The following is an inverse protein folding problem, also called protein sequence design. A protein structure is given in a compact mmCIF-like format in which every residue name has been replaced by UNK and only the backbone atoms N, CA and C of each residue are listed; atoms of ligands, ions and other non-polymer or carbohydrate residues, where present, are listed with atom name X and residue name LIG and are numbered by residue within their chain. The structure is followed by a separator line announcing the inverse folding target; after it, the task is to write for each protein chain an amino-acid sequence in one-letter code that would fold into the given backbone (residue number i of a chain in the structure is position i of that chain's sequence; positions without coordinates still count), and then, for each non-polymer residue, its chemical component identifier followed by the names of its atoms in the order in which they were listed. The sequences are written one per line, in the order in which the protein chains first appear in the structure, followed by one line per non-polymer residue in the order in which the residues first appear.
data_IF_031222985283
#
_entry.id   IF_031222985283
#
_cell.length_a   1.000
_cell.length_b   1.000
_cell.length_c   1.000
_cell.angle_alpha   90.00
_cell.angle_beta   90.00
_cell.angle_gamma   90.00
#
_symmetry.space_group_name_H-M   'P 1'
#
loop_
_entity.id
_entity.type
_entity.pdbx_description
1 polymer ?
#
# COMPACT_ATOMS: atom_id res chain seq x y z
N UNK A 1 7.07 -10.60 18.62
CA UNK A 1 7.40 -12.02 18.38
C UNK A 1 6.69 -12.33 17.29
N UNK A 2 6.22 -12.67 16.24
CA UNK A 2 6.67 -13.27 14.64
C UNK A 2 4.62 -12.47 14.70
N UNK A 3 4.15 -12.93 15.68
CA UNK A 3 2.56 -13.25 16.12
C UNK A 3 2.11 -11.81 16.28
N UNK A 4 3.22 -11.37 17.28
CA UNK A 4 2.90 -9.73 17.33
C UNK A 4 2.91 -8.64 16.29
N UNK A 5 3.86 -9.45 14.97
CA UNK A 5 3.93 -8.34 13.93
C UNK A 5 2.50 -8.63 12.85
N UNK A 6 2.49 -9.66 12.65
CA UNK A 6 0.79 -10.48 12.28
C UNK A 6 -0.58 -9.51 12.84
N UNK A 7 -0.60 -9.78 14.24
CA UNK A 7 -1.72 -9.29 15.01
C UNK A 7 -1.58 -7.51 14.43
N UNK A 8 -0.45 -6.51 14.31
CA UNK A 8 0.02 -5.40 14.14
C UNK A 8 -0.75 -4.99 12.67
N UNK A 9 -0.48 -6.24 12.09
CA UNK A 9 -0.50 -5.96 10.57
C UNK A 9 -2.03 -5.74 10.27
N UNK A 10 -2.86 -6.80 10.66
CA UNK A 10 -4.32 -6.89 10.99
C UNK A 10 -4.81 -6.02 11.58
N UNK A 11 -4.58 -5.35 12.41
CA UNK A 11 -5.06 -4.24 12.95
C UNK A 11 -4.61 -2.92 12.62
N UNK A 12 -3.73 -2.73 11.75
CA UNK A 12 -3.72 -1.55 10.71
C UNK A 12 -4.95 -1.77 9.69
N UNK A 13 -5.00 -2.72 9.04
CA UNK A 13 -6.32 -3.22 7.46
C UNK A 13 -7.38 -3.13 8.15
N UNK A 14 -7.90 -3.68 9.59
CA UNK A 14 -9.10 -3.46 10.50
C UNK A 14 -9.26 -1.76 10.79
N UNK A 15 -8.55 -1.11 10.77
CA UNK A 15 -9.11 0.47 11.17
C UNK A 15 -8.79 1.36 9.06
N UNK A 16 -8.26 0.61 8.62
CA UNK A 16 -8.12 1.53 7.32
C UNK A 16 -9.75 0.91 6.71
N UNK A 17 -9.98 -0.42 6.28
CA UNK A 17 -11.48 -0.73 6.01
C UNK A 17 -12.46 -0.36 7.36
N UNK A 18 -12.46 0.16 8.07
CA UNK A 18 -13.33 0.83 9.16
C UNK A 18 -13.52 2.18 8.53
N UNK A 19 -12.44 2.99 7.79
CA UNK A 19 -12.68 4.56 7.04
C UNK A 19 -13.19 3.83 5.60
N UNK A 20 -12.67 3.23 4.87
CA UNK A 20 -13.23 3.16 3.57
C UNK A 20 -14.21 2.55 3.48
N UNK A 21 -14.90 1.25 4.31
CA UNK A 21 -15.96 0.90 4.14
C UNK A 21 -17.00 1.80 4.43
N UNK A 22 -16.78 2.38 5.42
CA UNK A 22 -17.90 3.58 5.79
C UNK A 22 -18.07 5.16 4.54
N UNK A 23 -17.10 5.39 3.83
CA UNK A 23 -17.03 6.15 2.74
C UNK A 23 -17.28 5.98 1.32
N UNK A 24 -18.48 7.00 0.89
CA UNK A 24 -19.05 6.47 -0.50
C UNK A 24 -18.36 7.44 -1.46
N UNK A 25 -17.87 6.92 -2.02
CA UNK A 25 -16.73 7.54 -3.14
C UNK A 25 -17.33 7.26 -4.70
N UNK A 26 -18.23 8.28 -4.59
CA UNK A 26 -19.52 8.88 -5.48
C UNK A 26 -20.48 8.14 -5.97
N UNK A 27 -20.56 6.73 -5.11
CA UNK A 27 -21.50 5.67 -5.58
C UNK A 27 -20.80 4.44 -5.23
N UNK A 28 -19.36 4.44 -5.14
CA UNK A 28 -18.69 3.38 -4.81
C UNK A 28 -18.53 3.08 -3.41
N UNK A 29 -19.37 2.03 -2.69
CA UNK A 29 -19.23 1.97 -1.15
C UNK A 29 -19.15 0.26 -1.14
N UNK A 30 -18.37 0.48 0.22
CA UNK A 30 -17.56 -0.59 0.38
C UNK A 30 -16.17 -1.22 0.27
N UNK A 31 -15.67 -0.36 -0.10
CA UNK A 31 -13.98 -0.45 -0.23
C UNK A 31 -13.54 -0.96 0.89
N UNK A 32 -12.96 -2.42 0.70
CA UNK A 32 -12.66 -2.97 1.96
C UNK A 32 -11.02 -3.39 1.20
N UNK A 33 -10.03 -3.68 2.06
CA UNK A 33 -8.52 -4.36 2.18
C UNK A 33 -8.28 -5.81 2.83
N UNK A 34 -8.32 -6.88 1.87
CA UNK A 34 -8.09 -8.12 2.30
C UNK A 34 -6.13 -8.02 2.24
N UNK A 35 -5.44 -8.35 3.35
CA UNK A 35 -3.94 -9.24 2.80
C UNK A 35 -4.15 -10.28 2.66
N UNK A 36 -3.48 -10.04 1.22
CA UNK A 36 -3.28 -11.64 0.21
C UNK A 36 -1.91 -12.02 0.86
N UNK A 37 -1.19 -11.84 1.05
CA UNK A 37 0.82 -12.00 1.16
C UNK A 37 1.34 -10.88 2.26
N UNK A 38 1.85 -11.68 3.32
CA UNK A 38 2.65 -11.18 4.31
C UNK A 38 3.75 -11.41 4.63
N UNK A 39 5.19 -11.20 4.17
CA UNK A 39 5.84 -11.65 4.35
C UNK A 39 7.06 -10.62 5.64
N UNK A 40 7.60 -11.34 6.38
CA UNK A 40 7.98 -10.54 7.69
C UNK A 40 9.64 -10.50 7.44
N UNK A 41 10.48 -9.69 7.30
CA UNK A 41 12.16 -9.36 7.77
C UNK A 41 12.59 -9.54 9.33
N UNK A 42 13.53 -10.43 9.64
CA UNK A 42 13.87 -10.18 11.53
C UNK A 42 15.04 -10.17 11.05
N UNK A 43 15.64 -10.17 12.12
CA UNK A 43 17.44 -9.93 12.30
C UNK A 43 18.22 -10.94 11.63
N UNK A 44 17.66 -12.37 11.10
CA UNK A 44 18.10 -13.06 10.35
C UNK A 44 18.18 -13.08 9.13
N UNK A 45 17.69 -11.70 8.43
CA UNK A 45 17.32 -11.22 7.10
C UNK A 45 18.31 -10.48 6.85
N UNK A 46 19.06 -9.95 7.81
CA UNK A 46 20.21 -8.83 7.44
C UNK A 46 21.62 -9.52 7.97
N UNK A 47 22.06 -11.17 7.85
CA UNK A 47 23.21 -11.38 8.11
C UNK A 47 24.37 -10.70 7.77
N UNK A 48 25.21 -10.49 8.88
CA UNK A 48 26.60 -9.95 8.38
C UNK A 48 27.48 -10.64 7.34
N UNK A 49 26.98 -10.60 6.22
CA UNK A 49 27.82 -11.09 5.27
C UNK A 49 28.39 -9.88 4.68
N UNK A 50 29.92 -10.35 4.29
CA UNK A 50 31.00 -9.40 3.67
C UNK A 50 30.31 -8.57 2.14
N UNK A 51 30.64 -7.68 2.04
CA UNK A 51 30.37 -6.10 1.59
C UNK A 51 29.85 -6.48 0.00
N UNK A 52 29.60 -7.44 -0.11
CA UNK A 52 29.36 -8.02 -2.30
C UNK A 52 28.69 -9.48 -1.97
N UNK A 53 27.62 -9.40 -1.21
CA UNK A 53 26.32 -10.66 -1.52
C UNK A 53 25.55 -10.32 -2.48
N UNK A 54 25.40 -10.35 -3.78
CA UNK A 54 23.98 -10.39 -4.92
C UNK A 54 22.72 -10.73 -4.41
N UNK A 55 22.64 -11.23 -3.13
CA UNK A 55 21.32 -12.08 -2.09
C UNK A 55 21.37 -11.08 -1.21
N UNK A 56 22.20 -10.17 -0.48
CA UNK A 56 22.19 -9.09 0.70
C UNK A 56 21.00 -8.56 0.15
N UNK A 57 20.18 -8.41 1.96
CA UNK A 57 18.90 -7.76 1.51
C UNK A 57 19.01 -5.87 1.58
N UNK A 58 18.19 -5.50 0.84
CA UNK A 58 18.65 -4.47 0.48
C UNK A 58 17.96 -3.09 1.14
N UNK A 59 17.37 -3.60 1.87
CA UNK A 59 16.62 -2.94 3.14
C UNK A 59 17.40 -2.70 4.43
N UNK A 60 18.53 -3.85 4.81
CA UNK A 60 19.25 -3.80 5.76
C UNK A 60 20.32 -2.58 5.91
N UNK A 61 20.28 -1.77 4.80
CA UNK A 61 21.40 -0.56 4.91
C UNK A 61 20.73 0.12 5.81
N UNK A 62 21.39 0.53 7.12
CA UNK A 62 20.98 1.38 8.40
C UNK A 62 20.24 2.96 7.63
N UNK A 63 20.93 3.63 7.00
CA UNK A 63 20.50 4.82 6.41
C UNK A 63 20.12 5.46 5.11
N UNK A 64 19.26 4.55 4.34
CA UNK A 64 17.89 4.40 3.36
C UNK A 64 17.07 6.02 3.43
N UNK A 65 17.18 6.74 3.28
CA UNK A 65 15.71 7.93 3.46
C UNK A 65 14.29 7.58 2.73
N UNK A 66 14.08 8.21 3.15
CA UNK A 66 12.34 7.26 2.52
C UNK A 66 11.88 6.88 0.76
N UNK A 67 12.43 8.29 0.52
CA UNK A 67 12.17 8.13 -1.12
C UNK A 67 12.80 6.74 -1.66
N UNK A 68 14.09 6.55 -1.31
CA UNK A 68 15.13 5.29 -1.48
C UNK A 68 14.51 4.31 -1.25
N UNK A 69 13.86 4.28 0.23
CA UNK A 69 13.05 3.04 0.85
C UNK A 69 11.55 2.77 -0.13
N UNK A 70 11.56 3.54 -0.30
CA UNK A 70 10.29 3.32 -0.90
C UNK A 70 10.74 2.69 -2.63
N UNK A 71 11.50 3.17 -3.15
CA UNK A 71 11.93 2.97 -4.43
C UNK A 71 12.48 1.38 -4.44
N UNK A 72 13.53 1.07 -3.59
CA UNK A 72 13.74 -0.05 -2.92
C UNK A 72 12.54 -1.08 -2.98
N UNK A 73 11.36 -1.24 -2.43
CA UNK A 73 10.03 -1.67 -2.60
C UNK A 73 9.34 -1.87 -3.85
N UNK A 74 9.77 -0.85 -4.39
CA UNK A 74 8.86 -0.85 -6.19
C UNK A 74 9.82 -1.80 -6.82
N UNK A 75 11.07 -1.71 -6.83
CA UNK A 75 11.90 -2.94 -7.34
C UNK A 75 11.24 -3.92 -8.11
N UNK A 76 10.66 -4.26 -6.98
CA UNK A 76 9.63 -6.31 -7.06
C UNK A 76 8.59 -6.32 -8.36
N UNK A 77 8.41 -7.19 -8.63
CA UNK A 77 7.02 -7.08 -9.02
C UNK A 77 6.11 -7.77 -8.07
N UNK A 78 4.92 -6.66 -8.30
CA UNK A 78 3.73 -6.52 -7.10
C UNK A 78 2.44 -6.55 -8.26
N UNK A 79 2.71 -7.26 -9.38
CA UNK A 79 1.40 -7.24 -10.29
C UNK A 79 0.00 -7.97 -9.66
N UNK A 80 0.42 -9.04 -8.90
CA UNK A 80 -0.94 -9.88 -8.43
C UNK A 80 -1.34 -9.18 -7.41
N UNK A 81 -0.63 -8.22 -6.82
CA UNK A 81 -1.79 -7.54 -5.87
C UNK A 81 -2.30 -5.97 -6.18
N UNK A 82 -3.06 -5.41 -5.69
CA UNK A 82 -3.86 -4.10 -5.78
C UNK A 82 -2.42 -3.08 -5.38
N UNK A 83 -2.16 -3.70 -4.09
CA UNK A 83 -1.17 -2.73 -3.56
C UNK A 83 -0.25 -3.21 -2.59
N UNK A 84 0.87 -3.03 -2.49
CA UNK A 84 2.16 -3.47 -1.62
C UNK A 84 2.46 -2.47 -0.65
N UNK A 85 2.43 -2.95 0.45
CA UNK A 85 3.10 -1.95 1.11
C UNK A 85 4.08 -2.52 2.47
N UNK A 86 5.05 -1.73 3.05
CA UNK A 86 5.88 -2.47 4.12
C UNK A 86 5.37 -1.36 5.14
N UNK A 87 6.05 -1.38 6.30
CA UNK A 87 5.80 -1.06 7.73
C UNK A 87 7.61 -1.28 7.82
N UNK A 88 7.73 -0.06 8.81
CA UNK A 88 9.43 -0.11 9.20
C UNK A 88 8.93 0.50 10.32
N UNK A 89 10.17 -0.02 10.85
CA UNK A 89 10.75 1.07 12.52
C UNK A 89 11.68 2.04 12.29
N UNK A 90 11.67 2.29 10.85
CA UNK A 90 12.86 3.53 10.52
C UNK A 90 12.59 4.82 10.79
N UNK A 91 13.40 5.60 11.34
CA UNK A 91 13.40 6.78 11.44
C UNK A 91 13.57 7.79 10.40
N UNK A 92 12.70 7.98 9.92
CA UNK A 92 13.12 9.00 8.97
C UNK A 92 13.26 10.33 9.02
N UNK A 93 14.25 11.38 8.12
CA UNK A 93 14.55 12.49 8.57
C UNK A 93 13.29 13.48 8.03
N UNK A 94 13.23 14.57 8.78
CA UNK A 94 12.26 15.31 8.53
C UNK A 94 10.62 14.57 9.27
N UNK A 95 10.81 14.12 9.91
CA UNK A 95 9.64 13.59 11.06
C UNK A 95 8.68 12.68 9.67
N UNK A 96 8.96 12.14 9.02
CA UNK A 96 8.46 11.58 7.75
C UNK A 96 7.51 9.96 8.50
N UNK A 97 6.82 9.88 8.43
CA UNK A 97 5.40 8.98 8.70
C UNK A 97 5.70 7.89 7.64
N UNK A 98 5.54 8.18 6.44
CA UNK A 98 5.15 7.65 5.01
C UNK A 98 5.38 8.26 3.66
N UNK A 99 5.23 7.42 2.49
CA UNK A 99 5.28 7.83 1.44
C UNK A 99 4.62 6.81 0.48
N UNK A 100 4.10 7.34 -0.49
CA UNK A 100 3.22 6.28 -1.44
C UNK A 100 3.52 7.24 -3.01
N UNK A 101 3.53 6.30 -3.52
CA UNK A 101 2.96 6.74 -5.25
C UNK A 101 1.64 7.06 -5.38
N UNK A 102 1.01 8.26 -5.92
CA UNK A 102 0.04 9.11 -6.41
C UNK A 102 -0.56 8.32 -7.87
N UNK A 103 -1.73 7.67 -7.05
CA UNK A 103 -2.85 7.75 -8.82
C UNK A 103 -3.10 8.76 -9.90
N UNK A 104 -3.24 8.89 -10.74
CA UNK A 104 -3.88 10.02 -11.57
C UNK A 104 -4.69 8.98 -13.06
N UNK A 105 -5.80 10.18 -12.95
CA UNK A 105 -6.21 10.00 -13.79
C UNK A 105 -6.14 11.15 -15.15
N UNK A 106 -5.03 11.04 -15.30
CA UNK A 106 -4.40 12.21 -16.18
C UNK A 106 -3.16 11.64 -16.91
N UNK A 107 -2.99 11.81 -18.26
CA UNK A 107 -1.45 11.45 -18.43
C UNK A 107 -0.57 12.73 -18.57
N UNK A 108 0.02 12.49 -17.22
CA UNK A 108 1.06 13.46 -16.64
C UNK A 108 1.80 13.28 -15.27
N UNK A 109 3.09 13.14 -15.26
CA UNK A 109 3.69 12.97 -14.23
C UNK A 109 3.66 11.91 -13.20
N UNK A 110 4.69 11.59 -13.07
CA UNK A 110 5.00 10.75 -11.72
C UNK A 110 4.72 11.75 -10.80
N UNK A 111 4.34 12.11 -9.36
CA UNK A 111 4.21 12.92 -8.14
C UNK A 111 4.60 11.76 -7.14
N UNK A 112 6.08 12.25 -6.80
CA UNK A 112 6.27 11.65 -5.37
C UNK A 112 6.20 12.33 -4.25
N UNK A 113 5.52 12.76 -3.05
CA UNK A 113 4.94 13.41 -2.15
C UNK A 113 6.16 13.43 -1.14
N UNK A 114 7.03 14.09 -0.66
CA UNK A 114 7.84 14.04 0.02
C UNK A 114 7.27 14.80 1.47
N UNK A 115 7.44 14.50 2.77
CA UNK A 115 6.81 15.06 3.76
C UNK A 115 8.10 16.34 4.06
N UNK A 116 8.30 16.89 2.82
CA UNK A 116 8.98 18.12 3.28
C UNK A 116 8.05 19.65 2.75
N UNK A 117 7.33 20.33 3.31
CA UNK A 117 7.12 22.03 2.94
C UNK A 117 8.20 23.05 3.44
N UNK A 118 8.65 23.74 2.51
CA UNK A 118 8.73 25.15 2.98
C UNK A 118 7.39 25.62 1.92
N UNK A 119 7.34 27.14 2.27
CA UNK A 119 5.84 27.72 2.02
C UNK A 119 6.21 28.51 0.58
N UNK A 120 5.95 27.86 -0.84
CA UNK A 120 5.41 28.96 -1.99
C UNK A 120 4.51 28.60 -2.20
N UNK A 121 2.96 29.37 -3.10
CA UNK A 121 2.08 29.26 -3.80
C UNK A 121 2.94 28.69 -4.83
N UNK A 122 2.24 27.70 -5.43
CA UNK A 122 2.61 26.71 -7.13
C UNK A 122 1.87 26.29 -7.59
N UNK A 123 0.25 26.72 -7.93
CA UNK A 123 -0.75 25.94 -8.63
C UNK A 123 0.36 25.85 -9.86
N UNK A 124 0.29 24.87 -10.78
CA UNK A 124 0.38 25.13 -12.44
C UNK A 124 -0.58 24.71 -12.66
N UNK A 125 -1.17 25.87 -13.31
CA UNK A 125 -2.91 25.61 -14.25
C UNK A 125 -2.08 25.36 -15.60
N UNK A 126 -2.20 23.60 -15.73
CA UNK A 126 -1.67 23.39 -17.01
C UNK A 126 -2.85 24.12 -18.21
N UNK A 127 -2.35 24.84 -18.96
CA UNK A 127 -2.68 25.38 -20.47
C UNK A 127 -1.98 24.34 -21.03
N UNK A 128 -3.45 23.98 -21.80
CA UNK A 128 -3.03 23.28 -23.39
C UNK A 128 -2.17 23.69 -24.17
N UNK A 129 -1.16 23.74 -24.45
CA UNK A 129 -0.97 24.09 -26.16
C UNK A 129 -0.32 22.89 -26.81
N UNK A 130 -1.22 22.49 -28.01
CA UNK A 130 -0.99 21.63 -28.49
C UNK A 130 0.05 21.73 -29.46
N UNK A 131 1.32 20.63 -29.54
CA UNK A 131 2.10 20.20 -30.43
C UNK A 131 2.53 18.78 -30.48
N UNK A 132 2.18 18.60 -31.55
CA UNK A 132 1.69 16.72 -32.15
C UNK A 132 3.15 15.73 -31.48
N UNK A 133 3.48 14.92 -30.61
CA UNK A 133 3.94 13.80 -30.94
C UNK A 133 3.23 12.84 -29.89
N UNK A 134 2.74 11.89 -30.57
CA UNK A 134 1.44 11.31 -29.18
C UNK A 134 2.53 10.14 -28.82
N UNK A 135 3.04 10.74 -27.13
CA UNK A 135 2.83 9.36 -26.32
C UNK A 135 2.24 10.02 -25.15
N UNK A 136 1.29 8.53 -24.79
CA UNK A 136 0.84 8.93 -23.59
C UNK A 136 1.72 8.07 -22.14
N UNK A 137 1.88 9.20 -21.70
CA UNK A 137 2.00 8.88 -20.77
C UNK A 137 0.93 9.27 -19.49
N UNK A 138 0.15 7.75 -19.72
CA UNK A 138 -0.86 7.91 -18.36
C UNK A 138 0.38 8.08 -17.02
N UNK A 139 -0.16 9.14 -15.80
CA UNK A 139 0.21 9.51 -15.14
C UNK A 139 0.26 8.03 -13.83
N UNK A 140 1.85 7.33 -13.99
CA UNK A 140 2.06 6.00 -13.38
C UNK A 140 1.99 5.71 -12.30
N UNK A 141 1.46 4.57 -11.42
CA UNK A 141 1.64 4.82 -10.12
C UNK A 141 -0.28 5.10 -8.86
N UNK A 142 0.09 4.39 -7.64
CA UNK A 142 -0.82 3.20 -6.72
C UNK A 142 -1.85 2.37 -7.22
N UNK A 143 -3.30 2.72 -7.26
CA UNK A 143 -3.97 1.42 -7.04
C UNK A 143 -3.63 0.62 -8.55
N UNK A 144 -3.73 -0.82 -8.97
CA UNK A 144 -3.61 -1.09 -9.63
C UNK A 144 -2.36 -0.89 -10.99
N UNK A 145 -1.85 -0.30 -10.29
CA UNK A 145 -0.23 -0.28 -11.29
C UNK A 145 0.49 -1.65 -11.34
N UNK A 146 0.80 -2.12 -13.00
CA UNK A 146 1.44 -3.31 -12.84
C UNK A 146 2.79 -2.61 -13.35
N UNK A 147 3.81 -3.80 -13.28
CA UNK A 147 5.33 -3.99 -13.24
C UNK A 147 5.72 -3.70 -14.72
N UNK A 148 6.05 -2.11 -14.87
CA UNK A 148 6.70 -2.12 -15.89
C UNK A 148 7.99 -1.41 -15.97
N UNK A 149 8.23 -1.19 -17.25
CA UNK A 149 9.38 -0.07 -17.48
C UNK A 149 9.15 1.19 -17.36
N UNK A 150 10.05 1.56 -16.49
CA UNK A 150 10.36 3.65 -16.63
C UNK A 150 11.69 4.22 -17.05
N UNK A 151 11.67 5.19 -17.55
CA UNK A 151 12.75 6.19 -17.80
C UNK A 151 13.71 6.89 -16.17
N UNK A 152 14.50 6.65 -15.98
CA UNK A 152 15.06 6.95 -14.73
C UNK A 152 16.44 7.43 -15.56
N UNK A 153 16.32 8.88 -15.89
CA UNK A 153 17.62 9.52 -16.84
C UNK A 153 17.52 8.59 -18.24
N UNK A 154 18.92 8.47 -18.66
CA UNK A 154 19.78 7.38 -19.17
C UNK A 154 18.89 6.30 -19.24
N UNK A 155 18.51 5.67 -18.01
CA UNK A 155 18.54 4.22 -18.01
C UNK A 155 16.88 4.08 -17.61
N UNK A 156 16.62 2.24 -18.06
CA UNK A 156 15.28 2.10 -17.89
C UNK A 156 15.20 0.51 -17.23
N UNK A 157 14.43 1.24 -16.42
CA UNK A 157 14.53 0.14 -15.21
C UNK A 157 12.37 -0.10 -14.76
N UNK A 158 12.83 -1.77 -14.40
CA UNK A 158 11.56 -2.07 -14.07
C UNK A 158 10.87 -1.38 -12.73
N UNK A 159 9.65 -1.34 -12.47
CA UNK A 159 9.10 -1.17 -10.80
C UNK A 159 7.70 -1.53 -11.11
N UNK A 160 7.51 -1.35 -9.97
CA UNK A 160 5.60 -1.18 -9.45
C UNK A 160 5.56 -0.71 -8.79
N UNK A 161 5.02 0.55 -9.07
CA UNK A 161 3.97 1.76 -8.65
C UNK A 161 2.93 1.16 -8.21
N UNK A 162 2.91 0.71 -7.56
CA UNK A 162 1.25 0.34 -6.51
C UNK A 162 1.62 0.10 -5.30
N UNK A 163 2.81 0.31 -4.74
CA UNK A 163 3.68 0.75 -3.64
C UNK A 163 3.43 1.78 -2.69
N UNK A 164 3.99 1.43 -1.04
CA UNK A 164 3.78 2.51 0.10
C UNK A 164 4.35 2.06 1.03
N UNK A 165 4.97 2.77 2.12
CA UNK A 165 5.56 2.42 3.04
C UNK A 165 5.10 3.45 4.35
N UNK A 166 5.07 2.85 5.36
CA UNK A 166 5.08 3.82 6.52
C UNK A 166 5.90 3.33 7.53
N UNK A 167 6.42 3.96 8.92
CA UNK A 167 7.56 4.06 9.70
C UNK A 167 6.39 4.13 11.00
N UNK A 168 6.64 3.46 11.90
CA UNK A 168 6.10 3.26 13.54
C UNK A 168 7.03 3.88 14.29
N UNK A 169 8.17 4.82 13.81
CA UNK A 169 8.81 5.19 14.55
C UNK A 169 8.96 6.99 13.87
N UNK A 170 8.98 7.54 14.97
CA UNK A 170 9.49 9.16 14.63
C UNK A 170 10.08 9.83 16.08
N UNK A 171 11.42 10.72 15.08
CA UNK A 171 12.03 11.41 16.43
C UNK A 171 12.63 10.63 17.39
N UNK A 172 12.78 9.30 17.09
CA UNK A 172 13.39 7.98 18.12
C UNK A 172 12.23 7.26 18.94
N UNK A 173 10.73 7.80 18.60
CA UNK A 173 9.91 7.55 19.57
C UNK A 173 9.06 7.10 18.94
N UNK A 174 8.48 5.87 19.69
CA UNK A 174 7.30 5.41 18.76
C UNK A 174 5.91 5.78 18.34
N UNK A 175 5.72 5.62 17.34
CA UNK A 175 4.40 6.17 17.45
C UNK A 175 2.80 5.52 18.06
N UNK A 176 2.03 6.37 17.69
CA UNK A 176 1.02 5.72 18.88
C UNK A 176 0.28 5.19 17.66
N UNK A 177 -0.34 3.92 17.99
CA UNK A 177 -1.01 2.96 17.41
C UNK A 177 -2.56 3.79 16.44
N UNK A 178 -2.85 4.28 17.46
CA UNK A 178 -4.00 5.30 16.18
C UNK A 178 -3.63 5.92 15.06
N UNK A 179 -2.51 6.74 15.51
CA UNK A 179 -1.49 7.55 14.17
C UNK A 179 -0.90 6.91 13.17
N UNK A 180 -0.12 5.64 13.68
CA UNK A 180 0.15 4.87 12.31
C UNK A 180 -1.16 4.30 11.69
N UNK A 181 -2.51 3.91 12.12
CA UNK A 181 -3.47 3.64 11.62
C UNK A 181 -3.84 4.50 10.34
N UNK A 182 -3.96 5.95 10.79
CA UNK A 182 -4.56 6.64 10.27
C UNK A 182 -3.13 7.51 8.93
N UNK A 183 -2.25 6.76 9.71
CA UNK A 183 -0.85 7.23 8.37
C UNK A 183 -1.52 6.26 7.11
N UNK A 184 -1.53 5.13 7.82
CA UNK A 184 -1.68 4.05 6.58
C UNK A 184 -2.94 4.49 5.62
N UNK A 185 -3.76 5.20 6.18
CA UNK A 185 -5.09 5.29 5.24
C UNK A 185 -4.76 6.36 4.65
N UNK A 186 -3.89 7.32 4.58
CA UNK A 186 -3.65 8.40 4.75
C UNK A 186 -2.47 8.21 2.74
N UNK A 187 -1.68 7.08 2.92
CA UNK A 187 -0.91 6.74 2.31
C UNK A 187 -1.51 5.56 1.01
N UNK A 188 -2.72 4.97 2.35
CA UNK A 188 -3.79 4.49 0.70
C UNK A 188 -4.12 5.53 -0.07
N UNK A 189 -4.90 6.68 0.46
CA UNK A 189 -5.36 7.78 -0.17
C UNK A 189 -4.35 7.79 -1.15
N UNK A 190 -3.60 7.99 -1.08
CA UNK A 190 -2.16 8.86 -2.10
C UNK A 190 -2.14 7.46 -3.36
N UNK A 191 -2.30 6.31 -3.06
CA UNK A 191 -2.64 5.15 -3.90
C UNK A 191 -3.80 5.38 -4.74
N UNK A 192 -4.67 5.86 -4.20
CA UNK A 192 -6.14 6.02 -4.41
C UNK A 192 -6.69 7.24 -5.60
N UNK A 193 -5.36 8.13 -5.65
CA UNK A 193 -4.83 9.55 -5.98
C UNK A 193 -5.81 10.87 -5.58
N UNK A 194 -6.02 10.44 -3.92
CA UNK A 194 -6.09 11.78 -3.56
C UNK A 194 -4.86 12.69 -3.49
N UNK A 195 -4.49 13.91 -3.96
CA UNK A 195 -3.78 14.91 -3.06
C UNK A 195 -3.93 15.27 -2.03
N UNK A 196 -2.68 15.39 -1.46
CA UNK A 196 -3.33 16.26 0.27
C UNK A 196 -4.34 17.63 0.06
N UNK A 197 -4.69 17.56 1.24
CA UNK A 197 -6.00 18.81 1.35
C UNK A 197 -6.01 19.99 0.71
N UNK A 198 -7.13 20.48 -0.41
CA UNK A 198 -6.86 21.73 -0.53
C UNK A 198 -7.96 21.99 -1.09
N UNK A 199 -8.56 23.03 -0.95
CA UNK A 199 -8.15 23.99 -0.59
C UNK A 199 -8.52 24.22 1.26
N UNK A 200 -8.79 25.84 1.49
CA UNK A 200 -8.96 25.65 2.89
C UNK A 200 -10.18 24.70 3.60
N UNK A 201 -11.48 25.21 2.79
CA UNK A 201 -13.04 24.28 2.74
C UNK A 201 -12.28 22.60 2.94
N UNK A 202 -11.51 22.27 2.83
CA UNK A 202 -10.87 20.78 3.12
C UNK A 202 -10.05 20.32 4.49
N UNK A 203 -10.02 21.68 4.44
CA UNK A 203 -8.54 21.56 5.71
C UNK A 203 -9.11 22.67 6.95
N UNK A 204 -9.93 21.95 7.77
CA UNK A 204 -10.84 23.37 8.43
C UNK A 204 -10.25 23.45 9.30
N UNK A 205 -9.30 22.59 10.22
CA UNK A 205 -8.18 23.19 11.34
C UNK A 205 -9.26 22.57 12.66
N UNK A 206 -9.00 23.52 13.41
CA UNK A 206 -10.32 23.11 15.01
C UNK A 206 -11.46 23.83 14.74
N UNK A 207 -12.19 22.97 15.08
CA UNK A 207 -12.53 22.28 16.38
C UNK A 207 -12.41 20.98 15.95
N UNK A 208 -13.12 20.28 14.83
CA UNK A 208 -13.56 19.20 14.79
C UNK A 208 -11.96 18.45 13.78
N UNK A 209 -10.83 18.80 13.57
CA UNK A 209 -9.43 18.98 12.89
C UNK A 209 -9.54 18.58 11.92
N UNK A 210 -8.32 18.98 11.19
CA UNK A 210 -8.21 18.33 9.85
C UNK A 210 -8.41 16.63 9.41
N UNK A 211 -9.00 16.44 7.96
CA UNK A 211 -9.37 15.47 7.60
C UNK A 211 -8.26 14.19 7.00
N UNK A 212 -8.27 12.93 7.13
CA UNK A 212 -7.20 12.17 6.85
C UNK A 212 -5.78 12.20 5.77
N UNK A 213 -6.10 13.45 4.62
CA UNK A 213 -5.76 13.52 3.69
C UNK A 213 -4.58 14.90 4.04
N UNK A 214 -4.56 15.65 4.75
CA UNK A 214 -3.87 16.64 5.77
C UNK A 214 -2.63 16.71 5.46
N UNK A 215 -1.97 17.93 4.85
CA UNK A 215 -0.34 17.36 4.90
C UNK A 215 0.58 16.92 5.46
N UNK A 216 -0.40 17.32 7.06
CA UNK A 216 0.59 17.23 8.31
C UNK A 216 0.34 16.19 9.29
N UNK A 217 0.97 15.26 9.73
CA UNK A 217 0.45 14.63 11.09
C UNK A 217 -0.50 15.31 12.13
N UNK A 218 -1.38 14.13 12.73
CA UNK A 218 -2.58 14.46 13.10
C UNK A 218 -2.71 13.75 14.13
N UNK A 219 -3.07 14.24 15.60
CA UNK A 219 -3.41 13.94 17.08
C UNK A 219 -4.03 12.57 16.33
N UNK A 220 -4.90 12.20 15.35
CA UNK A 220 -5.89 11.37 15.43
C UNK A 220 -7.20 11.39 16.77
N UNK A 221 -7.29 12.71 17.13
CA UNK A 221 -8.27 12.82 18.31
C UNK A 221 -9.59 12.80 17.79
N UNK A 222 -9.26 13.85 16.71
CA UNK A 222 -10.49 15.04 16.56
C UNK A 222 -11.44 13.85 15.41
N UNK A 223 -12.98 14.37 15.34
CA UNK A 223 -14.06 13.88 14.86
C UNK A 223 -13.71 13.59 13.19
N UNK A 224 -12.90 14.32 12.75
CA UNK A 224 -12.26 14.25 11.24
C UNK A 224 -11.40 13.82 11.15
N UNK A 225 -10.17 13.54 12.14
CA UNK A 225 -9.25 12.62 11.79
C UNK A 225 -9.14 11.42 10.75
N UNK A 226 -10.35 10.61 10.95
CA UNK A 226 -10.40 9.25 10.43
C UNK A 226 -11.57 9.66 9.07
N UNK A 227 -11.78 10.89 8.60
CA UNK A 227 -12.94 10.80 7.80
C UNK A 227 -11.81 11.45 6.20
N UNK A 228 -12.22 11.24 5.26
CA UNK A 228 -11.53 11.70 4.00
C UNK A 228 -12.49 13.21 3.74
N UNK A 229 -12.10 13.92 3.25
CA UNK A 229 -12.34 15.19 2.75
C UNK A 229 -13.28 15.36 1.68
N UNK A 230 -14.56 16.41 1.61
CA UNK A 230 -14.96 16.06 0.01
C UNK A 230 -13.97 16.17 -1.22
N UNK A 231 -13.04 16.62 -0.86
CA UNK A 231 -12.13 16.67 -1.79
C UNK A 231 -11.51 15.65 -2.01
N UNK A 232 -11.08 15.03 -1.11
CA UNK A 232 -10.16 13.66 -1.13
C UNK A 232 -11.09 12.46 -1.75
N UNK A 233 -12.47 12.49 -1.54
CA UNK A 233 -13.66 12.12 -2.20
C UNK A 233 -13.95 11.99 -3.10
N UNK A 234 -13.94 13.26 -3.67
CA UNK A 234 -13.68 13.59 -5.37
C UNK A 234 -12.38 13.38 -5.94
N UNK A 235 -11.38 13.06 -5.59
CA UNK A 235 -10.63 12.72 -6.29
C UNK A 235 -10.53 10.95 -6.30
N UNK A 236 -10.67 10.36 -5.22
CA UNK A 236 -10.83 9.30 -5.22
C UNK A 236 -11.79 8.27 -5.91
N UNK A 237 -12.89 8.75 -5.81
CA UNK A 237 -13.86 8.66 -7.04
C UNK A 237 -13.56 8.68 -8.83
N UNK A 238 -12.75 9.78 -8.77
CA UNK A 238 -12.22 9.59 -9.95
C UNK A 238 -11.30 8.24 -10.70
N UNK A 239 -10.66 7.91 -9.96
CA UNK A 239 -9.74 6.82 -9.80
C UNK A 239 -10.48 5.35 -10.08
N UNK A 240 -11.63 5.25 -8.94
CA UNK A 240 -12.00 4.52 -8.71
C UNK A 240 -12.84 4.10 -10.20
N UNK A 241 -13.70 5.04 -10.48
CA UNK A 241 -14.68 4.54 -11.87
C UNK A 241 -13.63 4.37 -12.86
N UNK A 242 -12.01 4.83 -12.76
CA UNK A 242 -11.27 4.47 -14.36
C UNK A 242 -10.81 2.97 -14.06
N UNK A 243 -11.11 2.76 -12.99
CA UNK A 243 -10.30 1.14 -12.16
C UNK A 243 -11.87 0.40 -12.58
N UNK A 244 -12.75 0.90 -11.86
CA UNK A 244 -13.91 0.07 -12.22
C UNK A 244 -14.94 0.20 -13.79
N UNK A 245 -14.07 0.88 -14.42
CA UNK A 245 -14.70 0.80 -16.19
C UNK A 245 -14.06 -0.07 -16.74
N UNK A 246 -12.95 -0.83 -16.20
CA UNK A 246 -12.55 -2.50 -16.92
C UNK A 246 -12.97 -3.78 -16.12
N UNK A 247 -13.32 -4.66 -17.00
CA UNK A 247 -13.41 -6.09 -16.30
C UNK A 247 -12.20 -6.15 -15.62
N UNK A 248 -12.28 -7.16 -14.52
CA UNK A 248 -11.61 -7.83 -13.86
C UNK A 248 -10.31 -8.78 -14.46
N UNK A 249 -8.89 -8.63 -14.69
CA UNK A 249 -8.61 -8.94 -15.15
C UNK A 249 -8.21 -9.20 -16.95
N UNK A 250 -9.11 -7.81 -17.35
CA UNK A 250 -8.12 -7.79 -18.63
C UNK A 250 -7.33 -6.18 -19.08
N UNK A 251 -6.53 -6.94 -19.27
CA UNK A 251 -5.02 -5.95 -19.50
C UNK A 251 -5.56 -5.30 -20.84
N UNK A 252 -6.25 -3.78 -21.09
CA UNK A 252 -6.49 -3.21 -22.03
C UNK A 252 -5.49 -2.38 -22.12
N UNK A 253 -4.80 -2.31 -23.19
CA UNK A 253 -3.60 -1.06 -23.22
C UNK A 253 -3.92 0.44 -23.46
N UNK A 254 -3.70 1.58 -22.50
CA UNK A 254 -3.96 2.61 -22.23
C UNK A 254 -5.18 3.25 -21.23
N UNK A 255 -5.73 1.96 -20.76
CA UNK A 255 -6.50 2.38 -19.33
C UNK A 255 -5.71 1.45 -18.18
N UNK A 256 -6.35 2.17 -17.12
CA UNK A 256 -5.93 1.27 -15.84
C UNK A 256 -6.64 0.27 -15.71
N UNK A 257 -5.94 -1.24 -15.45
CA UNK A 257 -6.32 -2.30 -15.08
C UNK A 257 -6.90 -2.01 -14.03
N UNK A 258 -8.34 -3.07 -14.21
CA UNK A 258 -8.99 -3.60 -12.45
C UNK A 258 -8.46 -4.69 -12.42
N UNK A 259 -7.92 -4.31 -10.97
CA UNK A 259 -7.40 -5.17 -9.78
C UNK A 259 -8.23 -5.36 -8.79
N UNK A 260 -9.29 -4.77 -8.73
CA UNK A 260 -10.17 -5.13 -7.92
C UNK A 260 -11.23 -6.41 -7.81
N UNK A 261 -11.16 -7.14 -6.95
CA UNK A 261 -11.91 -8.42 -6.60
C UNK A 261 -13.16 -8.17 -5.99
N UNK A 262 -14.46 -8.99 -6.39
CA UNK A 262 -15.45 -9.01 -5.29
C UNK A 262 -15.27 -9.32 -3.92
N UNK A 263 -16.10 -8.69 -2.83
CA UNK A 263 -15.27 -8.90 -1.13
C UNK A 263 -15.72 -10.47 -0.96
N UNK A 264 -14.65 -11.17 -1.17
CA UNK A 264 -14.46 -12.75 -0.74
C UNK A 264 -14.16 -12.23 0.83
N UNK A 265 -15.06 -12.87 1.17
CA UNK A 265 -15.03 -13.03 2.77
C UNK A 265 -13.79 -13.65 3.85
N UNK A 266 -12.88 -14.60 2.63
CA UNK A 266 -11.87 -14.96 3.21
C UNK A 266 -10.59 -14.90 2.03
N UNK A 267 -9.86 -15.19 2.14
CA UNK A 267 -8.81 -15.48 1.34
C UNK A 267 -7.41 -16.30 2.06
N UNK A 268 -7.69 -17.50 1.63
CA UNK A 268 -6.72 -18.57 2.01
C UNK A 268 -4.89 -18.36 1.63
N UNK A 269 -4.31 -18.76 2.24
CA UNK A 269 -2.93 -18.10 2.20
C UNK A 269 -2.07 -16.95 2.38
N UNK A 270 -3.20 -15.87 3.31
CA UNK A 270 -2.20 -14.98 4.17
C UNK A 270 -2.00 -14.93 5.46
N UNK A 271 -2.35 -16.34 6.01
CA UNK A 271 -2.02 -16.63 7.72
C UNK A 271 -2.60 -15.96 8.51
N UNK A 272 -4.24 -15.70 7.83
CA UNK A 272 -5.19 -15.89 8.98
C UNK A 272 -6.92 -15.83 8.66
N UNK A 273 -7.12 -17.31 9.47
CA UNK A 273 -8.46 -17.67 9.51
C UNK A 273 -9.07 -16.98 9.52
N UNK A 274 -10.05 -17.06 8.16
CA UNK A 274 -11.03 -15.81 7.80
C UNK A 274 -12.04 -17.00 7.84
N UNK A 275 -13.64 -16.22 7.75
CA UNK A 275 -14.84 -16.77 7.37
C UNK A 275 -14.91 -18.20 6.03
N UNK A 276 -14.89 -19.27 6.93
CA UNK A 276 -14.61 -20.85 5.55
C UNK A 276 -13.63 -21.17 6.03
N UNK A 277 -12.75 -20.95 6.76
CA UNK A 277 -11.23 -21.85 6.33
C UNK A 277 -10.98 -22.30 7.63
N UNK A 278 -10.48 -23.28 7.85
CA UNK A 278 -10.30 -24.10 9.10
C UNK A 278 -8.54 -24.15 9.75
N UNK A 279 -7.70 -23.53 8.96
CA UNK A 279 -5.94 -22.87 9.40
C UNK A 279 -6.09 -22.27 7.93
N UNK A 280 -5.15 -21.03 8.13
CA UNK A 280 -3.97 -20.67 7.27
C UNK A 280 -2.57 -20.44 7.93
N UNK A 281 -1.10 -21.24 7.18
CA UNK A 281 -0.55 -21.04 7.21
C UNK A 281 0.75 -20.45 6.41
N UNK A 282 -0.10 -19.62 5.15
CA UNK A 282 0.55 -18.84 4.35
C UNK A 282 0.41 -19.86 2.81
N UNK A 283 1.06 -18.61 1.66
CA UNK A 283 1.00 -18.67 0.72
C UNK A 283 1.73 -19.74 0.18
N UNK A 284 2.90 -20.52 0.88
CA UNK A 284 3.13 -21.57 -0.13
C UNK A 284 3.67 -22.62 1.38
N UNK A 285 4.75 -23.54 0.60
CA UNK A 285 5.12 -24.34 1.75
C UNK A 285 6.04 -23.60 2.56
N UNK A 286 7.03 -23.17 2.17
CA UNK A 286 8.15 -22.35 2.72
C UNK A 286 7.19 -21.62 3.79
N UNK A 287 6.53 -21.24 3.39
CA UNK A 287 5.64 -19.92 4.61
C UNK A 287 4.90 -20.28 5.86
N UNK A 288 4.64 -21.94 5.05
CA UNK A 288 3.98 -22.79 6.45
C UNK A 288 5.40 -23.34 7.28
N UNK A 289 6.34 -24.06 6.90
CA UNK A 289 7.46 -24.17 7.47
C UNK A 289 7.80 -23.33 8.42
N UNK A 290 8.27 -22.09 8.17
CA UNK A 290 8.44 -20.87 8.69
C UNK A 290 7.27 -20.24 9.94
N UNK A 291 6.41 -20.68 9.91
CA UNK A 291 4.70 -20.61 10.96
C UNK A 291 5.72 -21.61 11.57
N UNK A 292 6.11 -22.57 11.26
CA UNK A 292 5.97 -24.10 12.18
C UNK A 292 4.46 -24.59 12.45
N UNK A 293 3.74 -24.46 11.21
CA UNK A 293 2.61 -24.88 11.02
C UNK A 293 2.50 -25.92 10.14
N UNK A 294 2.68 -27.55 11.00
CA UNK A 294 2.76 -28.35 9.81
C UNK A 294 1.24 -29.28 10.05
N UNK A 295 0.16 -28.62 10.13
CA UNK A 295 -1.06 -28.72 10.34
C UNK A 295 -2.06 -28.04 9.26
N UNK A 296 -1.56 -27.51 8.57
CA UNK A 296 -2.81 -26.98 7.40
C UNK A 296 -1.54 -27.07 6.16
N UNK A 297 -2.81 -26.84 5.24
CA UNK A 297 -1.79 -27.02 3.56
C UNK A 297 -1.68 -26.11 3.43
N UNK A 298 -0.68 -25.76 2.60
CA UNK A 298 -0.14 -24.55 1.98
C UNK A 298 -1.27 -23.79 0.64
N UNK A 299 -1.00 -22.56 0.68
CA UNK A 299 -2.02 -22.34 -0.32
C UNK A 299 -1.54 -22.95 -1.76
N UNK A 300 0.10 -23.37 -2.39
CA UNK A 300 -0.05 -23.77 -3.26
C UNK A 300 1.34 -24.53 -2.75
N UNK A 301 1.54 -25.54 -3.39
CA UNK A 301 2.29 -26.15 -3.70
C UNK A 301 2.83 -26.43 -5.35
N UNK A 302 4.19 -26.44 -5.00
CA UNK A 302 5.00 -26.19 -6.26
C UNK A 302 5.00 -25.40 -7.30
N UNK A 303 4.26 -24.40 -6.90
CA UNK A 303 3.87 -23.00 -7.36
C UNK A 303 2.37 -22.99 -7.98
N UNK A 304 1.63 -24.13 -7.84
CA UNK A 304 0.50 -24.61 -8.43
C UNK A 304 -0.83 -24.18 -6.87
N UNK A 305 -1.68 -23.65 -7.34
CA UNK A 305 -3.13 -23.90 -6.28
C UNK A 305 -3.13 -25.27 -5.59
N UNK A 306 -3.02 -25.38 -4.29
CA UNK A 306 -3.70 -26.47 -3.62
C UNK A 306 -5.10 -26.63 -3.46
N UNK A 307 -5.66 -27.83 -4.05
CA UNK A 307 -7.08 -28.17 -3.93
C UNK A 307 -7.77 -28.07 -2.24
N UNK A 308 -6.91 -28.67 -1.19
CA UNK A 308 -7.51 -28.78 0.02
C UNK A 308 -6.38 -27.20 0.82
N UNK A 309 -6.01 -25.94 0.44
CA UNK A 309 -5.71 -24.91 0.61
C UNK A 309 -6.60 -24.32 2.20
N UNK A 310 -6.54 -24.24 2.69
CA UNK A 310 -6.86 -24.17 4.11
C UNK A 310 -7.97 -24.59 4.74
N UNK A 311 -7.32 -26.19 4.58
CA UNK A 311 -8.29 -27.43 5.33
C UNK A 311 -6.81 -27.79 5.85
N UNK A 312 -6.87 -28.05 7.40
CA UNK A 312 -6.45 -28.83 8.19
C UNK A 312 -5.59 -30.02 7.41
N UNK A 313 -4.48 -30.70 7.58
CA UNK A 313 -3.74 -31.68 7.23
C UNK A 313 -4.59 -33.44 7.39
N UNK A 314 -5.29 -34.34 7.22
CA UNK A 314 -5.74 -35.41 7.88
C UNK A 314 -4.44 -35.98 8.47
N UNK A 315 -4.84 -36.34 9.69
CA UNK A 315 -3.91 -37.60 10.73
C UNK A 315 -2.61 -36.19 11.68
N UNK A 316 -3.10 -34.96 11.20
CA UNK A 316 -1.65 -34.01 11.67
C UNK A 316 -2.36 -33.76 13.56
N UNK A 317 -1.14 -33.99 14.22
CA UNK A 317 -1.86 -34.07 15.87
C UNK A 317 -1.26 -32.22 16.00
N UNK A 318 -2.25 -31.62 15.76
CA UNK A 318 -1.95 -30.00 16.01
C UNK A 318 -2.50 -29.65 17.48
N UNK A 319 -1.82 -29.04 18.15
CA UNK A 319 -2.48 -28.36 19.65
C UNK A 319 -2.53 -27.13 19.43
#
# INVERSE_FOLDING_TARGET
TRNEIFALFNNHIKAVNAIYESTDFGGVRGVNFNVQRTTIWDSSSCPNSDLEDPKKNSFCEDNVDVSNFLNLHSIKNHSDFCLAYVLTSRDFVGGTLGLAWVASTTSGGLFMYSFYDPPTDFCFSAKRESFGYSYEITSSGGLCEPYKWYSEGSKRVRRSLNTGIITLVNYHNRVPMKVSQLTLAHEIGHNFGSPHDFPASCQPGSPEGNYIMFASATSGDKPNNAKFSPCSVANISAVLKEVLAQPPHLDMSGIRRNCLIDPMTSFCGNGVVEDGEQCDCGYDESECEQRQDHCCYARTTRGKLNENRCQRLPNANCR
#
